data_IF_074255679450
#
_entry.id   IF_074255679450
#
_cell.length_a   1.000
_cell.length_b   1.000
_cell.length_c   1.000
_cell.angle_alpha   90.00
_cell.angle_beta   90.00
_cell.angle_gamma   90.00
#
_symmetry.space_group_name_H-M   'P 1'
#
loop_
_entity.id
_entity.type
_entity.pdbx_description
1 polymer ?
#
# COMPACT_ATOMS: atom_id res chain seq x y z
N UNK A 1 -9.18 1.29 -25.64
CA UNK A 1 -9.19 2.34 -24.19
C UNK A 1 -10.17 1.82 -23.07
N UNK A 2 -9.68 1.80 -21.76
CA UNK A 2 -10.51 1.57 -20.91
C UNK A 2 -10.17 2.41 -19.94
N UNK A 3 -11.75 3.16 -19.77
CA UNK A 3 -11.73 3.95 -18.70
C UNK A 3 -12.75 3.73 -17.47
N UNK A 4 -12.41 4.00 -16.19
CA UNK A 4 -12.77 4.25 -14.72
C UNK A 4 -13.28 5.30 -14.26
N UNK A 5 -14.33 5.79 -13.53
CA UNK A 5 -14.32 6.85 -12.74
C UNK A 5 -15.27 6.09 -11.25
N UNK A 6 -14.24 6.49 -10.30
CA UNK A 6 -15.44 5.82 -8.90
C UNK A 6 -15.28 7.16 -8.20
N UNK A 7 -16.37 7.15 -7.44
CA UNK A 7 -16.30 8.08 -6.19
C UNK A 7 -16.01 7.24 -5.01
N UNK A 8 -15.37 7.92 -4.09
CA UNK A 8 -15.14 7.25 -2.87
C UNK A 8 -15.05 8.04 -1.58
N UNK A 9 -15.69 7.42 -0.40
CA UNK A 9 -15.66 8.75 0.55
C UNK A 9 -14.35 7.75 1.36
N UNK A 10 -13.58 8.30 2.08
CA UNK A 10 -12.39 8.16 2.72
C UNK A 10 -12.93 8.64 4.31
N UNK A 11 -13.11 7.49 5.06
CA UNK A 11 -13.65 7.92 7.23
C UNK A 11 -11.68 8.39 7.25
N UNK A 12 -11.54 9.38 7.73
CA UNK A 12 -10.08 9.16 9.28
C UNK A 12 -10.46 8.17 10.07
N UNK A 13 -9.53 7.28 10.24
CA UNK A 13 -9.20 6.77 11.01
C UNK A 13 -8.32 7.47 12.30
N UNK A 14 -8.97 7.87 13.59
CA UNK A 14 -8.28 8.57 14.79
C UNK A 14 -7.85 7.01 15.39
N UNK A 15 -6.53 6.84 15.61
CA UNK A 15 -5.68 5.78 16.10
C UNK A 15 -6.10 6.35 17.98
N UNK A 16 -6.92 6.16 18.68
CA UNK A 16 -6.45 5.91 19.96
C UNK A 16 -5.39 5.11 20.65
N UNK A 17 -4.88 6.42 21.79
CA UNK A 17 -3.62 6.56 22.16
C UNK A 17 -3.38 4.97 22.88
N UNK A 18 -4.61 4.78 23.42
CA UNK A 18 -4.50 3.55 24.18
C UNK A 18 -4.12 2.21 23.63
N UNK A 19 -4.73 2.25 22.27
CA UNK A 19 -4.53 0.98 21.03
C UNK A 19 -2.54 1.47 20.60
N UNK A 20 -2.41 2.69 19.73
CA UNK A 20 -1.30 3.14 19.54
C UNK A 20 -0.12 2.03 20.08
N UNK A 21 0.07 2.70 21.94
CA UNK A 21 0.83 2.10 23.04
C UNK A 21 0.95 0.46 23.12
N UNK A 22 0.22 -0.79 22.60
CA UNK A 22 -0.17 -1.75 22.55
C UNK A 22 1.54 -2.53 21.95
N UNK A 23 2.21 -2.94 22.86
CA UNK A 23 3.42 -3.70 22.00
C UNK A 23 2.86 -4.60 20.30
N UNK A 24 4.14 -4.72 20.26
CA UNK A 24 3.44 -5.54 19.09
C UNK A 24 3.61 -7.16 18.39
N UNK A 25 4.01 -7.44 19.71
CA UNK A 25 3.85 -9.21 20.24
C UNK A 25 2.04 -9.43 20.63
N UNK A 26 1.11 -8.32 20.79
CA UNK A 26 0.01 -8.72 21.30
C UNK A 26 -0.76 -9.20 19.50
N UNK A 27 0.18 -9.05 18.15
CA UNK A 27 -0.80 -9.61 17.10
C UNK A 27 -0.47 -10.91 16.85
N UNK A 28 1.09 -11.23 17.65
CA UNK A 28 1.12 -12.85 17.69
C UNK A 28 0.09 -13.46 19.02
N UNK A 29 -0.37 -12.88 19.67
CA UNK A 29 -0.79 -13.53 20.93
C UNK A 29 -2.55 -13.63 20.81
N UNK A 30 -2.82 -12.84 19.99
CA UNK A 30 -4.45 -12.88 19.77
C UNK A 30 -5.04 -14.14 18.71
N UNK A 31 -6.21 -14.36 19.59
CA UNK A 31 -7.17 -15.42 19.37
C UNK A 31 -8.19 -14.80 18.68
N UNK A 32 -8.24 -14.85 17.25
CA UNK A 32 -9.10 -14.66 16.22
C UNK A 32 -9.78 -15.49 16.06
N UNK A 33 -11.31 -15.36 15.44
CA UNK A 33 -11.71 -17.11 15.16
C UNK A 33 -12.48 -16.28 13.71
N UNK A 34 -13.46 -17.21 12.83
CA UNK A 34 -14.22 -17.01 11.84
C UNK A 34 -13.24 -16.91 10.63
N UNK A 35 -13.77 -16.10 9.26
CA UNK A 35 -12.92 -15.90 7.84
C UNK A 35 -11.99 -14.65 8.33
N UNK A 36 -11.89 -13.39 9.20
CA UNK A 36 -10.93 -13.07 9.30
C UNK A 36 -9.56 -13.08 10.41
N UNK A 37 -9.52 -14.89 11.11
CA UNK A 37 -8.53 -15.50 11.43
C UNK A 37 -7.76 -16.42 10.26
N UNK A 38 -8.40 -16.59 8.90
CA UNK A 38 -7.84 -17.19 8.40
C UNK A 38 -7.91 -16.14 7.27
N UNK A 39 -7.27 -15.01 6.71
CA UNK A 39 -7.28 -13.72 6.35
C UNK A 39 -5.70 -13.21 7.16
N UNK A 40 -6.01 -13.60 8.19
CA UNK A 40 -4.84 -12.46 9.46
C UNK A 40 -3.71 -13.62 9.15
N UNK A 41 -4.20 -15.24 9.53
CA UNK A 41 -3.29 -16.29 9.11
C UNK A 41 -1.73 -16.62 7.95
N UNK A 42 -3.09 -16.48 6.72
CA UNK A 42 -2.93 -15.79 5.22
C UNK A 42 -1.36 -15.07 5.52
N UNK A 43 -1.94 -13.85 5.56
CA UNK A 43 -1.47 -12.55 5.41
C UNK A 43 0.05 -12.76 6.58
N UNK A 44 0.46 -13.63 6.96
CA UNK A 44 1.67 -13.99 8.08
C UNK A 44 2.37 -14.76 7.13
N UNK A 45 2.15 -15.20 5.96
CA UNK A 45 3.14 -16.52 5.09
C UNK A 45 4.09 -15.89 3.65
N UNK A 46 4.58 -16.22 3.84
CA UNK A 46 5.45 -15.83 2.57
C UNK A 46 4.86 -15.76 1.23
N UNK A 47 5.11 -14.65 0.12
CA UNK A 47 4.59 -14.86 -0.87
C UNK A 47 5.42 -15.08 -2.04
N UNK A 48 5.28 -14.92 -3.69
CA UNK A 48 6.60 -15.09 -4.71
C UNK A 48 7.40 -14.14 -4.19
N UNK A 49 6.84 -13.04 -4.30
CA UNK A 49 7.11 -11.40 -4.21
C UNK A 49 7.79 -11.03 -3.13
N UNK A 50 7.72 -11.82 -1.89
CA UNK A 50 7.81 -11.59 -0.37
C UNK A 50 8.64 -13.30 0.26
N UNK A 51 9.23 -13.19 -0.13
CA UNK A 51 9.90 -14.03 0.32
C UNK A 51 10.57 -14.02 2.06
N UNK A 52 11.14 -14.85 3.01
CA UNK A 52 11.62 -14.93 4.17
C UNK A 52 13.36 -14.31 4.18
N UNK A 53 14.08 -13.56 3.76
CA UNK A 53 15.67 -13.69 3.81
C UNK A 53 15.80 -13.33 5.17
N UNK A 54 17.20 -14.02 5.37
CA UNK A 54 17.92 -13.27 6.99
C UNK A 54 18.18 -12.30 7.05
N UNK A 55 18.35 -11.44 5.86
CA UNK A 55 18.63 -10.46 5.69
C UNK A 55 17.56 -9.23 6.20
N UNK A 56 16.42 -9.21 5.48
CA UNK A 56 15.05 -8.57 6.48
C UNK A 56 14.93 -8.92 7.65
N UNK A 57 14.51 -10.16 8.08
CA UNK A 57 14.45 -10.23 9.19
C UNK A 57 15.79 -9.38 10.58
N UNK A 58 17.17 -9.60 10.21
CA UNK A 58 18.30 -8.45 10.79
C UNK A 58 17.78 -7.27 10.51
N UNK A 59 17.17 -6.93 9.63
CA UNK A 59 16.85 -5.22 9.19
C UNK A 59 15.82 -5.26 10.48
N UNK A 60 14.54 -5.82 10.06
CA UNK A 60 13.47 -5.69 11.45
C UNK A 60 13.70 -5.48 12.52
N UNK A 61 14.82 -6.29 13.11
CA UNK A 61 15.04 -6.83 14.62
C UNK A 61 15.26 -5.30 15.12
N UNK A 62 16.19 -4.16 14.61
CA UNK A 62 16.30 -2.89 15.01
C UNK A 62 15.44 -1.84 15.20
N UNK A 63 14.02 -2.26 14.81
CA UNK A 63 13.21 -1.62 15.16
C UNK A 63 11.81 -2.59 15.80
N UNK A 64 11.60 -4.26 15.99
CA UNK A 64 10.91 -5.01 16.32
C UNK A 64 11.70 -5.48 17.63
N UNK A 65 11.89 -4.64 18.52
CA UNK A 65 12.60 -5.09 20.21
C UNK A 65 11.17 -5.12 21.07
N UNK A 66 11.98 -6.21 22.20
CA UNK A 66 10.46 -6.38 23.00
C UNK A 66 9.66 -5.40 23.56
N UNK A 67 8.59 -5.39 23.70
CA UNK A 67 8.10 -4.32 24.37
C UNK A 67 7.41 -3.23 23.80
N UNK A 68 8.30 -3.09 21.97
CA UNK A 68 7.84 -1.23 21.90
C UNK A 68 6.04 -1.65 20.82
N UNK A 69 5.87 -0.59 21.47
CA UNK A 69 5.08 0.18 20.68
C UNK A 69 4.27 -0.40 19.34
N UNK A 70 3.66 -0.77 18.90
CA UNK A 70 3.43 -1.66 17.43
C UNK A 70 3.59 -0.20 16.68
N UNK A 71 2.65 0.38 16.61
CA UNK A 71 2.37 1.83 15.82
C UNK A 71 4.07 2.53 15.74
N UNK A 72 4.85 2.81 16.77
CA UNK A 72 6.19 3.36 16.71
C UNK A 72 6.81 2.71 15.62
N UNK A 73 6.84 1.16 16.17
CA UNK A 73 7.98 0.46 15.66
C UNK A 73 7.86 0.09 14.19
N UNK A 74 6.39 -0.10 13.78
CA UNK A 74 6.31 -0.12 12.08
C UNK A 74 6.64 1.60 11.34
N UNK A 75 5.92 2.43 12.15
CA UNK A 75 6.58 3.91 11.46
C UNK A 75 7.74 3.94 11.31
N UNK A 76 8.81 3.63 12.36
CA UNK A 76 10.23 4.15 12.26
C UNK A 76 10.88 3.14 11.51
N UNK A 77 9.83 1.89 11.01
CA UNK A 77 10.48 0.72 9.59
C UNK A 77 10.49 1.69 8.95
N UNK A 78 9.13 2.11 8.15
CA UNK A 78 8.69 2.87 7.22
C UNK A 78 9.79 4.05 7.62
N UNK A 79 9.32 4.85 7.85
CA UNK A 79 10.23 5.98 7.86
C UNK A 79 12.24 5.51 7.46
N UNK A 80 12.52 4.27 7.97
CA UNK A 80 13.99 3.98 7.94
C UNK A 80 14.10 3.70 6.66
N UNK A 81 12.98 2.58 5.87
CA UNK A 81 13.12 1.90 4.56
C UNK A 81 13.09 3.50 3.66
N UNK A 82 12.35 4.59 3.89
CA UNK A 82 12.35 5.57 3.53
C UNK A 82 13.32 6.57 3.18
N UNK A 83 14.24 6.73 4.44
CA UNK A 83 15.32 7.17 4.45
C UNK A 83 16.53 6.41 3.48
N UNK A 84 16.56 5.08 3.64
CA UNK A 84 17.80 4.43 3.49
C UNK A 84 18.12 3.96 1.64
N UNK A 85 16.58 3.72 1.18
CA UNK A 85 16.44 3.61 -0.28
C UNK A 85 16.43 4.74 -0.90
N UNK A 86 16.56 4.63 -1.98
CA UNK A 86 16.47 5.78 -3.25
C UNK A 86 15.35 5.31 -4.39
N UNK A 87 14.50 6.01 -3.97
CA UNK A 87 13.49 5.77 -4.85
C UNK A 87 13.84 6.34 -6.35
N UNK A 88 13.38 5.14 -7.07
CA UNK A 88 13.86 5.17 -8.58
C UNK A 88 13.52 4.61 -9.35
N UNK A 89 12.41 5.15 -10.59
CA UNK A 89 11.37 4.54 -11.14
C UNK A 89 11.90 3.78 -12.09
N UNK A 90 13.35 4.02 -12.49
CA UNK A 90 14.05 3.10 -13.47
C UNK A 90 14.79 1.89 -12.88
N UNK A 91 15.29 1.73 -11.61
CA UNK A 91 16.30 0.71 -11.22
C UNK A 91 15.35 -0.76 -11.47
N UNK A 92 13.96 -0.75 -11.17
CA UNK A 92 13.22 -2.12 -10.70
C UNK A 92 12.44 -2.50 -12.02
N UNK A 93 11.96 -3.68 -12.36
CA UNK A 93 11.07 -4.01 -12.59
C UNK A 93 10.07 -4.89 -12.37
N UNK A 94 8.78 -5.33 -12.52
CA UNK A 94 7.91 -5.80 -11.78
C UNK A 94 8.28 -7.49 -11.62
N UNK A 95 9.43 -7.60 -11.80
CA UNK A 95 9.90 -9.16 -11.59
C UNK A 95 11.64 -9.31 -10.97
N UNK A 96 11.89 -7.88 -10.51
CA UNK A 96 12.75 -7.88 -10.09
C UNK A 96 12.65 -8.37 -8.54
N UNK A 97 13.93 -9.50 -8.30
CA UNK A 97 13.95 -9.65 -6.94
C UNK A 97 14.33 -8.83 -5.66
N UNK A 98 13.25 -9.22 -4.61
CA UNK A 98 13.56 -8.52 -3.29
C UNK A 98 15.25 -8.79 -2.71
N UNK A 99 15.93 -9.56 -3.49
CA UNK A 99 17.63 -9.40 -2.70
C UNK A 99 17.91 -8.74 -3.95
N UNK A 100 17.75 -8.74 -4.85
CA UNK A 100 18.47 -7.75 -6.04
C UNK A 100 18.12 -5.98 -5.45
N UNK A 101 16.75 -6.08 -5.18
CA UNK A 101 16.50 -4.62 -4.30
C UNK A 101 17.29 -4.32 -3.42
N UNK A 102 17.37 -5.17 -2.57
CA UNK A 102 18.15 -4.70 -1.35
C UNK A 102 19.87 -4.76 -1.74
N UNK A 103 20.42 -5.08 -2.64
CA UNK A 103 21.57 -4.88 -2.97
C UNK A 103 21.79 -3.76 -3.64
N UNK A 104 20.52 -3.48 -4.55
CA UNK A 104 20.86 -1.99 -5.43
C UNK A 104 20.58 -1.04 -4.53
N UNK A 105 19.78 -1.27 -2.80
CA UNK A 105 19.23 -0.34 -2.51
C UNK A 105 18.53 1.21 -3.48
N UNK A 106 18.08 0.55 -4.25
CA UNK A 106 16.98 1.72 -5.18
C UNK A 106 15.65 0.91 -5.78
N UNK A 107 14.63 1.14 -5.89
CA UNK A 107 13.10 0.65 -6.28
C UNK A 107 12.21 2.10 -6.12
N UNK A 108 11.12 1.62 -6.70
CA UNK A 108 9.91 1.82 -6.36
C UNK A 108 9.05 2.05 -5.16
N UNK A 109 7.80 2.39 -5.13
CA UNK A 109 6.57 2.06 -3.72
C UNK A 109 6.36 0.17 -3.98
N UNK A 110 6.54 -0.34 -4.90
CA UNK A 110 6.33 -2.12 -4.81
C UNK A 110 7.41 -2.74 -4.32
N UNK A 111 8.36 -2.26 -4.93
CA UNK A 111 9.81 -3.01 -3.79
C UNK A 111 9.64 -2.20 -2.02
N UNK A 112 9.57 -1.23 -2.22
CA UNK A 112 9.71 -1.00 -0.34
C UNK A 112 8.26 -1.09 0.05
N UNK A 113 7.44 -2.00 -0.25
CA UNK A 113 6.17 -2.37 0.58
C UNK A 113 6.27 -3.75 0.42
N UNK A 114 7.18 -4.42 -0.97
CA UNK A 114 7.32 -5.73 -0.07
C UNK A 114 8.64 -5.93 0.21
N UNK A 115 9.68 -4.73 0.76
CA UNK A 115 10.53 -4.70 2.08
C UNK A 115 10.07 -5.25 3.06
N UNK A 116 8.98 -3.87 3.23
CA UNK A 116 8.65 -3.86 4.50
C UNK A 116 7.68 -5.44 4.67
N UNK A 117 7.16 -5.78 4.14
CA UNK A 117 6.16 -7.40 4.05
C UNK A 117 6.70 -8.47 4.54
N UNK A 118 8.53 -8.74 4.12
CA UNK A 118 9.05 -9.41 4.10
C UNK A 118 9.68 -9.12 5.39
N UNK A 119 10.48 -7.87 6.08
CA UNK A 119 10.63 -7.72 7.54
C UNK A 119 9.07 -7.99 7.98
N UNK A 120 8.48 -7.76 8.45
CA UNK A 120 7.36 -7.55 9.31
C UNK A 120 6.61 -9.24 9.59
N UNK A 121 6.65 -9.94 8.02
CA UNK A 121 6.13 -11.80 7.93
C UNK A 121 7.20 -12.38 8.80
N UNK A 122 8.93 -11.82 9.09
CA UNK A 122 9.77 -12.41 9.48
C UNK A 122 9.52 -13.03 11.01
N UNK A 123 8.79 -11.93 11.20
CA UNK A 123 8.29 -11.73 12.41
C UNK A 123 6.58 -12.23 13.11
N UNK A 124 6.41 -13.10 11.53
CA UNK A 124 5.08 -13.50 11.89
C UNK A 124 3.81 -12.85 11.89
N UNK A 125 4.38 -11.35 12.04
CA UNK A 125 3.66 -10.15 12.31
C UNK A 125 2.37 -10.43 10.90
N UNK A 126 0.99 -10.03 11.03
CA UNK A 126 -0.01 -10.21 10.05
C UNK A 126 0.38 -9.07 9.03
N UNK A 127 0.95 -9.07 7.51
CA UNK A 127 0.92 -7.97 6.72
C UNK A 127 0.84 -8.34 5.70
N UNK A 128 0.09 -6.71 4.75
CA UNK A 128 -0.90 -6.81 3.33
C UNK A 128 -0.54 -5.93 2.50
N UNK A 129 0.08 -6.14 1.10
CA UNK A 129 0.27 -5.18 0.41
C UNK A 129 -1.22 -4.54 -0.42
N UNK A 130 -1.10 -3.52 -0.46
CA UNK A 130 -2.15 -2.57 -0.13
C UNK A 130 -1.91 -1.51 -1.76
N UNK A 131 -2.72 -1.96 -2.13
CA UNK A 131 -2.72 -1.04 -4.15
C UNK A 131 -3.31 -0.14 -3.80
N UNK A 132 -3.58 1.44 -4.85
CA UNK A 132 -3.96 1.99 -4.65
C UNK A 132 -3.62 3.47 -5.52
N UNK A 133 -4.61 4.54 -4.88
CA UNK A 133 -4.17 5.68 -5.53
C UNK A 133 -3.58 6.78 -3.88
N UNK A 134 -2.43 7.67 -4.65
CA UNK A 134 -2.46 8.47 -3.36
C UNK A 134 -2.79 10.07 -3.99
N UNK A 135 -3.51 11.03 -3.23
CA UNK A 135 -4.28 11.95 -3.34
C UNK A 135 -3.06 13.12 -3.24
N UNK A 136 -2.25 13.58 -4.35
CA UNK A 136 -0.93 14.73 -4.44
C UNK A 136 -1.69 16.36 -4.75
N UNK A 137 -1.78 16.58 -3.45
CA UNK A 137 -2.42 18.25 -3.94
C UNK A 137 -2.02 19.01 -5.08
N UNK A 138 -2.25 19.68 -6.09
CA UNK A 138 -1.56 20.20 -6.49
C UNK A 138 -1.14 21.64 -5.82
N UNK A 139 0.23 21.73 -6.77
CA UNK A 139 0.61 23.17 -6.00
C UNK A 139 -0.55 24.15 -6.19
N UNK A 140 0.04 25.59 -5.19
CA UNK A 140 -0.89 26.62 -5.16
C UNK A 140 -0.78 27.34 -6.01
N UNK A 141 -2.10 27.52 -6.71
CA UNK A 141 -2.79 28.36 -8.12
C UNK A 141 -2.73 27.49 -9.02
N UNK A 142 -1.83 26.44 -9.02
CA UNK A 142 -1.53 25.62 -10.46
C UNK A 142 -2.75 24.68 -10.68
N UNK A 143 -3.79 24.67 -11.35
CA UNK A 143 -4.61 23.60 -11.46
C UNK A 143 -4.24 21.96 -11.95
N UNK A 144 -4.85 21.22 -11.43
CA UNK A 144 -4.09 20.23 -11.59
C UNK A 144 -4.67 19.33 -13.25
N UNK A 145 -3.48 18.88 -13.08
CA UNK A 145 -3.15 17.72 -14.65
C UNK A 145 -3.77 16.67 -14.55
N UNK A 146 -4.89 16.42 -16.00
CA UNK A 146 -5.71 15.34 -15.75
C UNK A 146 -4.58 13.84 -16.12
N UNK A 147 -4.25 12.85 -15.67
CA UNK A 147 -3.33 12.01 -15.85
C UNK A 147 -1.96 11.90 -14.78
N UNK A 148 -2.11 13.05 -13.86
CA UNK A 148 -0.79 13.24 -13.56
C UNK A 148 -0.69 12.54 -11.60
N UNK A 149 -1.74 12.01 -11.66
CA UNK A 149 -1.36 10.90 -10.57
C UNK A 149 -0.87 9.31 -11.08
N UNK A 150 -0.41 8.70 -10.07
CA UNK A 150 0.12 7.23 -10.38
C UNK A 150 -0.49 6.71 -9.30
N UNK A 151 -0.51 5.55 -9.68
CA UNK A 151 -0.60 4.23 -8.66
C UNK A 151 0.47 3.96 -7.16
N UNK A 152 -0.10 3.75 -6.39
CA UNK A 152 1.00 3.70 -5.18
C UNK A 152 0.39 2.41 -4.49
N UNK A 153 1.21 1.88 -3.57
CA UNK A 153 1.78 0.31 -3.36
C UNK A 153 2.30 1.01 -1.66
N UNK A 154 1.39 0.25 -0.38
CA UNK A 154 2.06 0.87 1.00
C UNK A 154 1.43 -1.04 1.48
N UNK A 155 1.58 -0.84 2.81
CA UNK A 155 1.72 -1.93 3.76
C UNK A 155 0.65 -1.55 4.69
N UNK A 156 -0.43 -2.60 4.77
CA UNK A 156 -0.93 -2.54 5.66
C UNK A 156 -0.71 -3.82 7.38
N UNK A 157 -0.62 -3.80 8.17
CA UNK A 157 -0.83 -4.93 9.42
C UNK A 157 -1.64 -4.74 10.22
N UNK A 158 -1.97 -5.57 10.65
CA UNK A 158 -3.48 -6.00 11.54
C UNK A 158 -2.29 -6.04 13.42
N UNK A 159 -3.77 -5.37 14.24
CA UNK A 159 -3.08 -5.50 15.35
C UNK A 159 -5.06 -5.60 15.73
N UNK A 160 -4.97 -6.84 17.02
CA UNK A 160 -6.11 -6.93 18.25
C UNK A 160 -7.11 -5.39 18.31
N UNK A 161 -8.09 -5.53 18.18
CA UNK A 161 -8.55 -4.02 18.65
C UNK A 161 -8.59 -2.93 17.73
N UNK A 162 -7.48 -3.14 17.02
CA UNK A 162 -7.26 -1.42 16.16
C UNK A 162 -7.56 -2.41 14.76
N UNK A 163 -7.54 -3.86 14.31
CA UNK A 163 -7.39 -3.79 12.66
C UNK A 163 -6.47 -3.96 12.15
N UNK A 164 -6.75 -4.21 10.37
CA UNK A 164 -5.91 -3.28 9.50
C UNK A 164 -5.00 -1.74 9.97
N UNK A 165 -4.26 -1.13 9.49
CA UNK A 165 -3.42 0.03 9.45
C UNK A 165 -2.25 -0.04 8.85
N UNK A 166 -2.91 1.22 7.84
CA UNK A 166 -1.94 0.93 7.05
C UNK A 166 -0.25 2.34 7.60
N UNK A 167 0.65 1.92 7.01
CA UNK A 167 2.19 2.05 6.55
C UNK A 167 2.68 2.38 5.64
N UNK A 168 3.16 3.47 5.02
CA UNK A 168 3.89 3.88 4.03
C UNK A 168 5.00 3.98 4.10
N UNK A 169 6.06 2.80 3.31
CA UNK A 169 7.73 2.82 3.11
C UNK A 169 7.97 4.05 2.08
N UNK A 170 7.43 4.13 1.71
CA UNK A 170 7.96 4.95 0.38
C UNK A 170 8.15 7.12 0.57
N UNK A 171 6.84 6.75 1.73
CA UNK A 171 6.75 8.45 2.64
C UNK A 171 7.44 8.42 4.04
N UNK A 172 7.41 7.45 4.55
CA UNK A 172 7.38 7.44 5.56
C UNK A 172 6.42 7.71 6.46
N UNK A 173 5.22 7.52 6.44
CA UNK A 173 4.07 7.96 7.44
C UNK A 173 2.97 6.76 7.58
N UNK A 174 2.13 7.31 7.91
CA UNK A 174 0.84 6.18 8.25
C UNK A 174 -0.30 6.83 6.99
N UNK A 175 -0.51 5.52 6.37
CA UNK A 175 -1.49 5.68 5.46
C UNK A 175 -2.82 6.83 6.24
N UNK A 176 -2.89 7.91 5.48
CA UNK A 176 -4.29 8.81 6.07
C UNK A 176 -5.43 8.86 5.26
N UNK A 177 -6.13 9.79 5.31
CA UNK A 177 -7.26 10.64 3.98
C UNK A 177 -6.76 10.36 2.47
N UNK A 178 -5.59 10.41 2.38
CA UNK A 178 -4.89 10.90 1.02
C UNK A 178 -5.41 9.39 0.02
N UNK A 179 -5.08 8.61 1.31
CA UNK A 179 -4.70 6.98 0.34
C UNK A 179 -6.42 6.59 0.23
N UNK A 180 -6.52 6.30 -1.37
CA UNK A 180 -7.35 5.41 -1.68
C UNK A 180 -7.18 3.81 -2.27
N UNK A 181 -7.25 2.71 -1.14
CA UNK A 181 -7.49 1.70 -1.59
C UNK A 181 -8.41 1.09 -2.27
N UNK A 182 -7.52 0.78 -3.42
CA UNK A 182 -8.28 -0.68 -4.40
C UNK A 182 -8.90 -1.99 -4.10
N UNK A 183 -7.16 -2.18 -3.53
CA UNK A 183 -7.41 -4.02 -3.17
C UNK A 183 -5.83 -4.13 -2.13
N UNK A 184 -5.90 -5.30 -1.88
CA UNK A 184 -4.97 -5.72 -1.03
C UNK A 184 -4.93 -7.28 -1.71
N UNK A 185 -3.62 -7.96 -1.16
CA UNK A 185 -3.02 -9.21 -1.22
C UNK A 185 -1.82 -9.58 -0.27
N UNK A 186 -1.18 -10.70 -1.22
CA UNK A 186 -0.32 -10.97 0.16
C UNK A 186 0.86 -10.30 -0.61
N UNK A 187 1.13 -10.27 -1.73
CA UNK A 187 1.86 -8.83 -2.81
C UNK A 187 1.94 -8.53 -3.57
N UNK A 188 2.13 -7.88 -4.19
CA UNK A 188 1.84 -7.47 -6.08
C UNK A 188 1.63 -8.16 -7.25
N UNK A 189 1.33 -9.58 -6.94
CA UNK A 189 0.74 -10.62 -7.40
C UNK A 189 -0.94 -11.20 -7.79
N UNK A 190 -0.93 -10.82 -6.08
CA UNK A 190 -2.50 -10.79 -5.82
C UNK A 190 -3.48 -9.81 -5.99
N UNK A 191 -2.91 -8.92 -6.70
CA UNK A 191 -3.63 -7.16 -6.79
C UNK A 191 -2.81 -6.32 -7.98
N UNK A 192 -2.64 -6.84 -8.79
CA UNK A 192 -1.95 -5.87 -10.01
C UNK A 192 -3.15 -4.97 -10.41
N UNK A 193 -2.87 -3.87 -10.47
CA UNK A 193 -4.26 -3.23 -11.23
C UNK A 193 -4.96 -2.87 -12.11
N UNK A 194 -3.94 -4.06 -13.41
CA UNK A 194 -4.37 -4.33 -14.68
C UNK A 194 -4.07 -5.55 -14.52
N UNK A 195 -4.91 -6.55 -14.79
CA UNK A 195 -4.62 -8.19 -15.00
C UNK A 195 -5.52 -8.34 -16.13
N UNK A 196 -5.31 -9.17 -17.46
CA UNK A 196 -5.78 -9.74 -18.46
C UNK A 196 -5.01 -10.83 -19.54
N UNK A 197 -5.51 -10.94 -20.16
CA UNK A 197 -4.86 -11.46 -21.59
C UNK A 197 -5.25 -10.77 -22.99
N UNK A 198 -4.44 -10.87 -23.50
CA UNK A 198 -4.16 -10.25 -25.05
C UNK A 198 -3.93 -11.16 -26.18
N UNK A 199 -5.05 -11.02 -26.42
CA UNK A 199 -5.37 -11.70 -28.08
C UNK A 199 -4.57 -11.44 -29.39
N UNK A 200 -3.86 -11.40 -29.38
CA UNK A 200 -2.56 -11.30 -31.08
C UNK A 200 -0.84 -11.04 -30.66
N UNK A 201 -0.13 -10.91 -31.67
CA UNK A 201 0.70 -10.96 -31.95
C UNK A 201 1.14 -9.33 -32.42
N UNK A 202 2.34 -8.75 -31.56
CA UNK A 202 2.84 -7.49 -31.66
C UNK A 202 3.81 -6.89 -30.94
N UNK A 203 4.09 -5.49 -30.79
CA UNK A 203 4.28 -5.19 -29.36
C UNK A 203 3.17 -4.54 -28.82
N UNK A 204 3.26 -4.29 -27.64
CA UNK A 204 2.36 -3.12 -26.86
C UNK A 204 2.81 -3.02 -26.01
N UNK A 205 1.96 -1.49 -26.35
CA UNK A 205 2.49 -0.23 -25.20
C UNK A 205 1.41 0.03 -24.13
N UNK A 206 1.60 -0.27 -23.18
CA UNK A 206 0.62 0.14 -21.53
C UNK A 206 1.30 1.97 -20.64
N UNK A 207 -0.36 2.35 -21.24
CA UNK A 207 -0.12 3.98 -21.03
C UNK A 207 -1.27 3.80 -19.90
N UNK A 208 -0.46 4.49 -18.69
CA UNK A 208 -1.61 4.11 -17.25
C UNK A 208 -1.71 5.74 -16.97
N UNK A 209 -3.17 5.94 -17.10
CA UNK A 209 -3.44 7.85 -16.29
C UNK A 209 -4.42 7.19 -15.47
N UNK A 210 -3.85 8.31 -14.24
CA UNK A 210 -4.87 8.26 -13.10
C UNK A 210 -4.96 9.75 -12.78
N UNK A 211 -6.17 10.60 -12.19
CA UNK A 211 -6.35 11.25 -11.85
C UNK A 211 -7.38 11.39 -10.30
N UNK A 212 -6.63 11.60 -9.49
CA UNK A 212 -7.35 11.50 -7.96
C UNK A 212 -7.89 13.04 -7.66
N UNK A 213 -8.80 13.20 -7.50
CA UNK A 213 -9.37 14.74 -7.43
C UNK A 213 -10.79 14.48 -5.70
N UNK A 214 -10.48 15.70 -5.45
CA UNK A 214 -11.01 16.19 -4.30
C UNK A 214 -12.94 16.66 -4.55
N UNK A 215 -13.86 15.94 -4.17
CA UNK A 215 -15.38 16.75 -4.90
C UNK A 215 -15.94 16.88 -2.91
N UNK A 216 -16.04 18.65 -3.46
CA UNK A 216 -17.36 18.89 -2.33
C UNK A 216 -18.75 18.56 -2.53
N UNK A 217 -19.60 18.72 -1.66
CA UNK A 217 -20.76 18.84 -1.98
C UNK A 217 -21.61 19.18 -3.20
N UNK A 218 -20.91 20.36 -3.99
CA UNK A 218 -21.57 20.59 -5.03
C UNK A 218 -21.27 19.47 -6.38
N UNK A 219 -19.54 19.74 -6.41
CA UNK A 219 -19.09 18.63 -7.16
C UNK A 219 -19.84 16.71 -6.82
N UNK A 220 -20.13 16.48 -6.06
CA UNK A 220 -20.96 15.16 -5.33
C UNK A 220 -22.65 15.43 -6.08
N UNK A 221 -23.48 16.33 -5.95
CA UNK A 221 -24.35 16.77 -6.85
C UNK A 221 -24.59 16.64 -8.07
N UNK A 222 -23.17 17.16 -8.56
CA UNK A 222 -22.99 17.49 -10.48
C UNK A 222 -22.60 15.58 -10.76
N UNK A 223 -22.06 15.23 -9.91
CA UNK A 223 -21.39 13.68 -10.48
C UNK A 223 -22.61 12.67 -10.12
N UNK A 224 -23.70 12.99 -9.03
CA UNK A 224 -24.35 12.06 -9.05
C UNK A 224 -25.34 12.21 -10.16
N UNK A 225 -25.26 13.35 -10.77
CA UNK A 225 -26.52 13.94 -12.05
C UNK A 225 -26.25 12.96 -12.99
N UNK A 226 -27.86 12.67 -13.43
CA UNK A 226 -28.13 11.66 -14.51
C UNK A 226 -27.37 12.10 -16.16
N UNK A 227 -27.28 12.83 -16.48
CA UNK A 227 -26.55 13.86 -17.32
C UNK A 227 -24.96 13.60 -17.77
N UNK A 228 -24.19 13.66 -16.78
CA UNK A 228 -22.78 13.67 -16.23
C UNK A 228 -22.56 12.07 -16.12
N UNK A 229 -23.30 10.90 -16.18
CA UNK A 229 -23.10 9.69 -16.47
C UNK A 229 -23.38 9.37 -17.70
N UNK A 230 -23.57 9.94 -18.60
CA UNK A 230 -24.01 9.81 -20.29
C UNK A 230 -22.48 10.26 -20.80
N UNK A 231 -22.14 11.20 -20.40
CA UNK A 231 -21.31 11.78 -21.17
C UNK A 231 -19.95 11.21 -21.21
N UNK A 232 -19.29 10.33 -20.12
CA UNK A 232 -18.39 9.43 -19.51
C UNK A 232 -18.80 8.19 -20.39
N UNK A 233 -19.94 7.93 -20.99
CA UNK A 233 -19.74 6.52 -21.84
C UNK A 233 -19.94 6.96 -23.39
N UNK A 234 -19.47 7.70 -23.98
CA UNK A 234 -19.37 8.09 -25.29
C UNK A 234 -17.90 7.93 -25.76
#
# INVERSE_FOLDING_TARGET
>A
LVRAATLVRITERVLAPAHAAQAWERALQASVFGQEALEISDMRLPSPLTPLLDETHAYASRFLTQGRPWVEALLDLACHIQSEFIYDPEATQVDTTLAEMLAMRRGVCQDFAHLMLSCLRSYKLPARYVSGYLFNAPLPGVPKLVGSDASHAWVESWLPGLGWVGFDPTNGKLADHEFITIGWGRDYSDIAPLRGVVLGGGDHELDVRVTVSRMDETGLAAYASPQTQLDETA
#
